data_IF_592724040899
#
_entry.id   IF_592724040899
#
_cell.length_a   1.000
_cell.length_b   1.000
_cell.length_c   1.000
_cell.angle_alpha   90.00
_cell.angle_beta   90.00
_cell.angle_gamma   90.00
#
_symmetry.space_group_name_H-M   'P 1'
#
loop_
_entity.id
_entity.type
_entity.pdbx_description
1 polymer ?
#
# COMPACT_ATOMS: atom_id res chain seq x y z
N UNK A 1 -7.88 2.02 10.15
CA UNK A 1 -7.93 0.88 9.97
C UNK A 1 -8.04 0.76 8.14
N UNK A 2 -6.19 0.13 7.70
CA UNK A 2 -6.51 0.40 6.31
C UNK A 2 -6.99 -0.91 5.41
N UNK A 3 -8.55 -0.32 5.27
CA UNK A 3 -9.65 -1.34 4.40
C UNK A 3 -9.71 -0.50 3.47
N UNK A 4 -9.17 -1.08 2.26
CA UNK A 4 -9.70 -0.54 0.88
C UNK A 4 -10.90 -1.20 0.39
N UNK A 5 -12.10 -0.40 -0.10
CA UNK A 5 -13.12 -0.81 -0.75
C UNK A 5 -13.18 -1.93 -2.08
N UNK A 6 -13.62 -2.73 -2.46
CA UNK A 6 -13.55 -3.50 -3.31
C UNK A 6 -14.85 -3.17 -4.14
N UNK A 7 -14.68 -3.17 -5.40
CA UNK A 7 -16.21 -3.39 -6.07
C UNK A 7 -15.79 -4.77 -7.25
N UNK A 8 -17.11 -5.73 -6.76
CA UNK A 8 -17.00 -6.59 -7.73
C UNK A 8 -17.71 -6.21 -8.83
N UNK A 9 -17.07 -6.88 -10.02
CA UNK A 9 -17.63 -6.71 -11.47
C UNK A 9 -17.70 -8.17 -12.15
N UNK A 10 -18.99 -8.38 -12.75
CA UNK A 10 -19.15 -10.12 -13.16
C UNK A 10 -19.45 -9.93 -14.67
N UNK A 11 -18.53 -11.06 -14.89
CA UNK A 11 -18.51 -10.73 -16.51
C UNK A 11 -18.49 -12.12 -17.42
N UNK A 12 -19.49 -12.38 -18.24
CA UNK A 12 -20.24 -13.89 -18.67
C UNK A 12 -18.56 -15.07 -18.70
N UNK A 13 -17.67 -14.10 -19.04
CA UNK A 13 -16.01 -14.92 -19.16
C UNK A 13 -15.35 -15.00 -17.66
N UNK A 14 -15.62 -14.72 -16.41
CA UNK A 14 -15.33 -14.47 -15.31
C UNK A 14 -15.40 -13.43 -14.27
N UNK A 15 -14.66 -13.05 -13.06
CA UNK A 15 -14.71 -11.78 -12.55
C UNK A 15 -13.98 -10.74 -12.67
N UNK A 16 -13.70 -9.47 -11.92
CA UNK A 16 -12.95 -9.12 -11.91
C UNK A 16 -13.11 -7.40 -10.68
N UNK A 17 -12.16 -6.86 -9.90
CA UNK A 17 -12.24 -6.06 -8.66
C UNK A 17 -11.54 -4.87 -9.33
N UNK A 18 -12.12 -3.88 -8.70
CA UNK A 18 -11.71 -2.46 -9.12
C UNK A 18 -11.42 -2.15 -7.14
N UNK A 19 -10.85 -1.30 -7.30
CA UNK A 19 -11.03 -0.55 -5.51
C UNK A 19 -11.26 1.60 -6.35
N UNK A 20 -12.39 1.63 -5.43
CA UNK A 20 -12.20 3.00 -6.12
C UNK A 20 -11.56 3.97 -5.48
N UNK A 21 -10.75 4.10 -4.49
CA UNK A 21 -10.15 4.74 -3.71
C UNK A 21 -8.94 4.58 -4.39
N UNK A 22 -8.51 3.57 -5.29
CA UNK A 22 -7.17 3.14 -5.99
C UNK A 22 -7.74 2.84 -7.20
N UNK A 23 -7.80 3.48 -8.33
CA UNK A 23 -8.93 2.90 -9.75
C UNK A 23 -7.51 2.61 -10.33
N UNK A 24 -6.54 2.76 -10.35
CA UNK A 24 -5.26 1.67 -10.86
C UNK A 24 -5.10 0.44 -10.55
N UNK A 25 -5.99 -0.11 -9.16
CA UNK A 25 -5.64 -1.31 -8.89
C UNK A 25 -7.01 -1.87 -9.46
N UNK A 26 -6.18 -3.37 -10.39
CA UNK A 26 -7.38 -3.96 -10.82
C UNK A 26 -6.90 -5.90 -10.35
N UNK A 27 -7.80 -6.69 -10.43
CA UNK A 27 -7.60 -8.20 -10.10
C UNK A 27 -8.31 -9.18 -10.73
N UNK A 28 -8.54 -9.76 -11.85
CA UNK A 28 -8.84 -10.95 -12.22
C UNK A 28 -9.07 -12.32 -12.24
N UNK A 29 -9.87 -13.43 -11.94
CA UNK A 29 -9.81 -14.28 -12.33
C UNK A 29 -11.32 -14.88 -12.94
N UNK A 30 -10.76 -16.53 -13.19
CA UNK A 30 -12.33 -17.31 -13.18
C UNK A 30 -13.48 -16.98 -12.51
N UNK A 31 -13.51 -17.03 -11.06
CA UNK A 31 -13.76 -16.82 -9.71
C UNK A 31 -13.54 -15.96 -8.72
N UNK A 32 -14.56 -15.67 -8.20
CA UNK A 32 -13.85 -14.51 -7.16
C UNK A 32 -13.09 -15.44 -5.93
N UNK A 33 -12.71 -16.26 -5.58
CA UNK A 33 -11.68 -16.42 -4.85
C UNK A 33 -10.28 -16.15 -5.38
N UNK A 34 -10.58 -16.80 -6.99
CA UNK A 34 -9.03 -16.42 -7.70
C UNK A 34 -8.82 -14.80 -8.11
N UNK A 35 -9.88 -14.15 -8.31
CA UNK A 35 -9.87 -12.94 -8.41
C UNK A 35 -8.92 -12.20 -6.93
N UNK A 36 -9.74 -12.72 -5.71
CA UNK A 36 -9.47 -12.18 -4.76
C UNK A 36 -8.15 -12.53 -3.88
N UNK A 37 -7.32 -13.74 -4.54
CA UNK A 37 -6.10 -14.42 -4.20
C UNK A 37 -4.86 -13.43 -4.94
N UNK A 38 -5.62 -13.04 -5.89
CA UNK A 38 -4.37 -12.09 -7.45
C UNK A 38 -4.56 -10.57 -6.80
N UNK A 39 -5.67 -9.90 -5.76
CA UNK A 39 -6.14 -8.75 -5.22
C UNK A 39 -4.59 -8.15 -4.69
N UNK A 40 -3.87 -8.96 -3.97
CA UNK A 40 -2.82 -8.35 -2.74
C UNK A 40 -2.00 -8.03 -4.06
N UNK A 41 -1.24 -8.69 -5.09
CA UNK A 41 -0.65 -8.17 -6.08
C UNK A 41 -0.85 -7.51 -7.05
N UNK A 42 -1.98 -6.85 -7.47
CA UNK A 42 -2.74 -6.19 -8.32
C UNK A 42 -2.81 -4.70 -7.26
N UNK A 43 -3.03 -4.87 -5.87
CA UNK A 43 -2.97 -3.54 -5.13
C UNK A 43 -1.53 -3.14 -5.00
N UNK A 44 -0.69 -3.85 -4.70
CA UNK A 44 0.82 -3.65 -4.31
C UNK A 44 1.28 -3.48 -5.72
N UNK A 45 1.28 -3.30 -7.27
CA UNK A 45 1.68 -3.02 -8.33
C UNK A 45 1.09 -1.35 -8.50
N UNK A 46 -0.43 -1.35 -8.32
CA UNK A 46 -1.22 0.11 -8.29
C UNK A 46 -0.27 1.01 -7.51
N UNK A 47 0.18 0.70 -6.25
CA UNK A 47 0.80 1.26 -4.88
C UNK A 47 2.00 1.95 -6.11
N UNK A 48 2.88 0.93 -6.47
CA UNK A 48 4.07 1.21 -7.38
C UNK A 48 3.86 2.32 -8.21
N UNK A 49 2.76 2.35 -8.63
CA UNK A 49 2.48 3.50 -9.54
C UNK A 49 2.37 4.88 -8.99
N UNK A 50 1.84 5.06 -7.78
CA UNK A 50 1.92 6.29 -7.52
C UNK A 50 3.15 6.94 -7.02
N UNK A 51 3.99 5.74 -6.45
CA UNK A 51 5.51 5.89 -6.09
C UNK A 51 6.42 6.96 -7.63
N UNK A 52 5.92 6.08 -8.42
CA UNK A 52 6.98 6.53 -9.80
C UNK A 52 6.09 7.59 -10.31
N UNK A 53 4.98 8.18 -10.59
CA UNK A 53 4.30 9.23 -10.71
C UNK A 53 4.52 10.03 -9.65
N UNK A 54 4.97 10.07 -8.76
CA UNK A 54 5.17 11.13 -7.69
C UNK A 54 3.97 11.54 -6.82
N UNK A 55 2.78 10.76 -6.41
CA UNK A 55 1.51 11.02 -6.36
C UNK A 55 1.57 10.52 -5.03
N UNK A 56 0.65 11.09 -3.86
CA UNK A 56 0.01 10.82 -2.46
C UNK A 56 -0.66 9.59 -2.78
N UNK A 57 -0.29 8.31 -2.32
CA UNK A 57 -1.68 7.56 -2.23
C UNK A 57 -2.85 7.69 -1.42
N UNK A 58 -3.98 7.44 -1.98
CA UNK A 58 -5.19 8.23 -1.22
C UNK A 58 -5.64 6.97 0.24
N UNK A 59 -6.01 7.90 1.51
CA UNK A 59 -6.30 7.03 1.85
C UNK A 59 -7.56 6.01 2.00
N UNK A 60 -7.73 5.11 2.24
CA UNK A 60 -8.94 4.45 2.45
C UNK A 60 -10.11 5.08 2.59
N UNK A 61 -10.68 4.70 1.94
CA UNK A 61 -12.80 5.21 2.36
C UNK A 61 -13.22 4.54 3.37
N UNK A 62 -13.70 4.89 4.29
CA UNK A 62 -15.10 4.47 5.35
C UNK A 62 -16.38 4.50 4.42
N UNK A 63 -16.17 3.20 3.54
CA UNK A 63 -17.55 3.18 2.78
C UNK A 63 -19.04 2.21 3.78
N UNK A 64 -19.77 3.07 4.04
CA UNK A 64 -20.77 1.91 4.42
C UNK A 64 -21.02 1.33 3.44
N UNK A 65 -21.53 0.19 3.20
CA UNK A 65 -22.56 -0.77 2.19
C UNK A 65 -21.83 -1.44 1.22
N UNK A 66 -20.39 -1.19 1.32
CA UNK A 66 -19.26 -2.00 0.50
C UNK A 66 -19.12 -3.91 1.53
N UNK A 67 -19.57 -4.68 0.57
CA UNK A 67 -19.99 -5.77 0.82
C UNK A 67 -17.79 -6.62 1.04
N UNK A 68 -17.39 -6.11 -0.02
CA UNK A 68 -15.79 -6.44 -0.19
C UNK A 68 -14.85 -5.49 0.32
N UNK A 69 -14.01 -5.97 1.66
CA UNK A 69 -13.12 -4.83 1.90
C UNK A 69 -11.77 -5.58 1.77
N UNK A 70 -10.60 -5.06 1.29
CA UNK A 70 -9.21 -5.96 1.17
C UNK A 70 -8.96 -5.39 2.83
N UNK A 71 -8.00 -6.19 3.45
CA UNK A 71 -7.27 -5.20 4.55
C UNK A 71 -5.82 -5.37 4.13
N UNK A 72 -5.44 -4.59 3.81
CA UNK A 72 -3.53 -4.86 3.82
C UNK A 72 -3.09 -5.28 4.69
N UNK A 73 -1.47 -6.15 4.42
CA UNK A 73 -0.53 -6.44 5.06
C UNK A 73 -0.29 -5.17 6.06
N UNK A 74 0.53 -5.36 7.22
CA UNK A 74 0.78 -4.58 8.24
C UNK A 74 2.37 -3.81 6.93
N UNK A 75 2.82 -4.04 7.03
CA UNK A 75 4.03 -3.84 6.56
C UNK A 75 3.86 -2.59 5.12
N UNK A 76 2.64 -3.72 4.16
CA UNK A 76 1.94 -2.50 3.27
C UNK A 76 1.59 -1.17 3.38
N UNK A 77 0.60 -1.27 4.61
CA UNK A 77 0.52 0.38 5.26
C UNK A 77 1.75 0.75 5.76
N UNK A 78 2.27 0.03 6.28
CA UNK A 78 3.64 0.93 6.60
C UNK A 78 4.12 1.54 5.67
N UNK A 79 4.57 1.13 4.49
CA UNK A 79 5.47 1.38 3.82
C UNK A 79 4.31 2.76 2.56
N UNK A 80 3.35 2.70 2.83
CA UNK A 80 2.19 3.73 2.24
C UNK A 80 2.79 4.90 3.23
N UNK A 81 2.80 4.92 4.34
CA UNK A 81 2.60 5.76 5.35
C UNK A 81 4.20 6.88 5.31
N UNK A 82 5.21 5.66 4.82
CA UNK A 82 6.42 6.40 4.99
C UNK A 82 6.38 7.06 3.72
N UNK A 83 5.90 6.83 2.27
CA UNK A 83 6.03 7.32 1.19
C UNK A 83 4.95 8.26 1.32
N UNK A 84 4.29 8.63 2.00
CA UNK A 84 3.10 9.75 2.41
C UNK A 84 3.71 11.38 2.92
N UNK A 85 4.51 10.50 4.18
CA UNK A 85 5.22 10.92 5.02
C UNK A 85 6.20 11.94 4.30
N UNK A 86 7.19 11.28 3.27
CA UNK A 86 8.55 11.98 2.24
C UNK A 86 7.87 12.93 1.40
N UNK A 87 6.38 12.92 1.07
CA UNK A 87 5.76 13.66 -0.15
C UNK A 87 5.60 15.25 0.88
N UNK A 88 4.77 14.70 2.61
CA UNK A 88 4.38 15.87 2.94
C UNK A 88 5.44 16.56 3.71
N UNK A 89 6.25 15.54 3.82
CA UNK A 89 7.95 16.55 4.71
C UNK A 89 8.59 17.30 3.52
N UNK A 90 8.20 16.93 1.90
CA UNK A 90 8.95 17.42 1.01
C UNK A 90 10.34 16.77 0.65
N UNK A 91 10.92 15.61 2.01
CA UNK A 91 12.50 14.78 1.94
C UNK A 91 11.98 14.10 0.65
N UNK A 92 13.24 14.37 -0.28
CA UNK A 92 13.95 13.56 -1.01
C UNK A 92 14.12 12.30 -0.89
N UNK A 93 13.60 11.28 -1.10
CA UNK A 93 14.76 9.67 -1.62
C UNK A 93 15.88 9.78 -0.84
N UNK A 94 16.56 10.67 -1.50
CA UNK A 94 18.34 10.77 -1.20
C UNK A 94 18.15 11.63 -0.05
N UNK A 95 17.77 12.58 0.33
CA UNK A 95 18.36 13.56 1.88
C UNK A 95 17.33 11.88 2.71
N UNK A 96 16.87 11.18 2.71
CA UNK A 96 16.17 10.34 3.77
C UNK A 96 17.49 9.14 3.79
N UNK A 97 18.16 9.06 2.53
CA UNK A 97 19.40 7.88 2.73
C UNK A 97 20.28 8.37 3.26
N UNK A 98 20.75 9.78 3.17
CA UNK A 98 21.67 10.76 3.93
C UNK A 98 21.40 10.89 5.83
N UNK A 99 19.87 10.85 5.72
CA UNK A 99 19.68 11.26 7.55
C UNK A 99 19.74 9.33 7.82
N UNK A 100 19.41 8.36 7.27
CA UNK A 100 19.69 6.71 7.71
C UNK A 100 20.85 6.33 7.78
N UNK A 101 22.22 7.10 6.66
CA UNK A 101 23.45 6.71 7.25
C UNK A 101 23.82 5.25 5.95
N UNK A 102 22.51 5.60 4.92
CA UNK A 102 22.65 4.37 3.63
C UNK A 102 22.76 4.81 2.46
N UNK A 103 22.72 3.56 1.62
CA UNK A 103 22.55 3.70 0.21
C UNK A 103 21.20 4.07 -0.56
N UNK A 104 20.97 4.98 -1.59
CA UNK A 104 20.07 5.46 -2.13
C UNK A 104 18.95 4.50 -2.56
N UNK A 105 19.65 3.36 -3.10
CA UNK A 105 19.10 1.89 -3.58
C UNK A 105 18.39 1.39 -1.49
N UNK A 106 18.57 1.66 -1.07
CA UNK A 106 18.07 0.88 0.53
C UNK A 106 16.86 1.87 0.34
N UNK A 107 16.77 3.04 0.44
CA UNK A 107 15.54 4.06 0.47
C UNK A 107 14.40 3.34 -0.84
N UNK A 108 14.81 3.00 -1.88
CA UNK A 108 14.20 2.92 -3.25
C UNK A 108 13.63 1.55 -2.77
N UNK A 109 14.07 0.81 -2.05
CA UNK A 109 14.02 -0.69 -1.91
C UNK A 109 12.32 -0.57 -0.57
N UNK A 110 12.81 0.76 0.68
CA UNK A 110 11.82 1.03 1.64
C UNK A 110 10.12 1.65 0.57
N UNK A 111 10.25 2.28 -0.09
CA UNK A 111 9.04 2.77 -0.58
C UNK A 111 8.84 2.00 -2.06
N UNK A 112 9.71 0.89 -2.41
CA UNK A 112 9.05 -0.11 -3.44
C UNK A 112 8.16 -0.79 -3.03
N UNK A 113 6.32 -1.15 -3.36
CA UNK A 113 5.53 -2.09 -2.81
C UNK A 113 5.96 -3.56 -3.39
N UNK A 114 6.75 -3.82 -4.77
CA UNK A 114 7.18 -5.16 -4.46
C UNK A 114 8.27 -5.77 -4.14
N UNK A 115 8.65 -5.10 -3.47
CA UNK A 115 10.14 -5.25 -2.68
C UNK A 115 9.95 -5.93 -1.52
N UNK A 116 10.34 -6.97 -0.80
CA UNK A 116 10.57 -7.36 0.56
C UNK A 116 11.17 -6.56 1.34
N UNK A 117 10.42 -6.05 2.12
CA UNK A 117 11.19 -5.36 3.32
C UNK A 117 10.71 -5.87 4.49
N UNK A 118 12.45 -5.70 5.50
CA UNK A 118 11.95 -5.75 6.88
C UNK A 118 11.65 -4.06 7.92
N UNK A 119 10.03 -4.69 8.29
CA UNK A 119 9.18 -3.68 9.16
C UNK A 119 10.09 -2.52 10.07
N UNK A 120 11.36 -2.94 10.97
CA UNK A 120 12.24 -2.33 11.89
C UNK A 120 13.21 -1.34 10.29
N UNK A 121 13.23 -1.43 9.27
CA UNK A 121 14.24 -0.25 8.63
C UNK A 121 13.09 0.53 7.88
N UNK A 122 11.68 0.01 8.11
CA UNK A 122 10.55 1.35 7.66
C UNK A 122 10.00 2.25 8.93
N UNK A 123 10.56 1.61 9.91
CA UNK A 123 10.47 2.07 11.42
C UNK A 123 11.30 3.37 11.50
N UNK A 124 12.37 3.18 11.40
CA UNK A 124 13.77 3.72 11.37
C UNK A 124 13.55 4.82 10.31
N UNK A 125 13.34 4.25 9.05
CA UNK A 125 12.86 6.05 8.30
C UNK A 125 11.78 6.16 8.71
N UNK A 126 11.09 6.08 9.01
CA UNK A 126 9.45 7.09 9.58
C UNK A 126 10.08 7.40 10.64
N UNK A 127 10.99 7.29 12.04
CA UNK A 127 11.50 7.77 13.21
C UNK A 127 12.48 9.29 12.63
N UNK A 128 13.40 9.30 11.23
CA UNK A 128 13.73 10.28 10.56
C UNK A 128 12.99 11.32 9.77
N UNK A 129 11.46 11.37 9.97
CA UNK A 129 10.24 11.64 9.41
C UNK A 129 9.84 12.58 10.70
N UNK A 130 10.48 12.33 11.60
CA UNK A 130 9.27 12.04 12.91
C UNK A 130 8.08 11.55 13.57
N UNK A 131 7.80 10.38 12.62
CA UNK A 131 7.05 9.45 12.66
C UNK A 131 7.14 8.48 13.72
N UNK A 132 5.96 7.75 14.35
CA UNK A 132 6.47 6.15 15.07
C UNK A 132 5.02 5.62 14.38
N UNK A 133 5.50 3.97 14.45
CA UNK A 133 4.28 3.03 14.14
C UNK A 133 3.82 2.68 15.87
N UNK A 134 2.91 2.08 15.45
CA UNK A 134 1.95 1.97 16.87
C UNK A 134 1.32 0.66 16.41
N UNK A 135 0.97 -0.41 17.31
CA UNK A 135 1.00 -1.28 17.15
C UNK A 135 -0.46 -1.68 17.48
N UNK A 136 -1.54 -2.28 17.27
CA UNK A 136 -2.88 -2.87 17.81
C UNK A 136 -3.24 -4.23 17.42
N UNK A 137 -4.08 -5.02 18.24
CA UNK A 137 -4.28 -6.49 17.55
C UNK A 137 -5.85 -6.24 17.96
N UNK A 138 -6.25 -6.83 16.80
CA UNK A 138 -8.04 -7.09 16.99
C UNK A 138 -8.12 -8.88 16.62
N UNK A 139 -9.00 -8.94 16.67
CA UNK A 139 -9.66 -10.49 16.55
C UNK A 139 -9.76 -10.59 14.84
N UNK A 140 -9.02 -11.56 14.34
CA UNK A 140 -9.08 -12.04 12.96
C UNK A 140 -10.52 -12.49 12.82
N UNK A 141 -11.53 -11.83 11.69
CA UNK A 141 -12.69 -12.48 11.59
C UNK A 141 -12.69 -13.91 11.31
#
# INVERSE_FOLDING_TARGET
>A
MYQYPLDLHREPTGVWLSCPDIPEMSASGDTLPEALSEALDGMESALSLYVDQRRKIPQASVVPGHELLMRLPALTVAKIMLWNSLLEEGVSRAELARRLGCTRQVVDRLVDFLHASKIEQVERALAELGRRITLSIERAA
#
